data_IF_602799026930
#
_entry.id   IF_602799026930
#
_cell.length_a   1.000
_cell.length_b   1.000
_cell.length_c   1.000
_cell.angle_alpha   90.00
_cell.angle_beta   90.00
_cell.angle_gamma   90.00
#
_symmetry.space_group_name_H-M   'P 1'
#
loop_
_entity.id
_entity.type
_entity.pdbx_description
1 polymer ?
#
# COMPACT_ATOMS: atom_id res chain seq x y z
N UNK A 1 -5.69 -30.11 32.40
CA UNK A 1 -5.13 -29.75 30.50
C UNK A 1 -5.71 -28.74 30.03
N UNK A 2 -7.04 -28.52 30.49
CA UNK A 2 -7.71 -27.03 29.49
C UNK A 2 -6.92 -26.08 29.99
N UNK A 3 -6.35 -25.64 31.27
CA UNK A 3 -6.18 -24.31 31.97
C UNK A 3 -4.03 -24.34 31.77
N UNK A 4 -4.09 -25.58 31.43
CA UNK A 4 -2.59 -25.59 30.75
C UNK A 4 -2.64 -25.11 29.62
N UNK A 5 -3.28 -25.60 28.80
CA UNK A 5 -3.61 -24.82 27.10
C UNK A 5 -3.67 -23.69 27.33
N UNK A 6 -4.48 -22.82 27.90
CA UNK A 6 -4.92 -21.35 28.12
C UNK A 6 -3.73 -20.62 28.65
N UNK A 7 -3.46 -21.03 29.30
CA UNK A 7 -2.00 -20.26 30.30
C UNK A 7 -0.41 -20.10 28.56
N UNK A 8 -0.56 -21.45 28.67
CA UNK A 8 0.74 -21.16 27.50
C UNK A 8 0.10 -20.36 25.76
N UNK A 9 -1.11 -20.48 25.92
CA UNK A 9 -1.61 -19.48 24.39
C UNK A 9 -1.25 -17.84 24.67
N UNK A 10 -1.92 -17.65 26.14
CA UNK A 10 -1.79 -16.46 26.70
C UNK A 10 -0.49 -16.02 26.54
N UNK A 11 0.64 -16.80 27.76
CA UNK A 11 1.60 -16.30 27.71
C UNK A 11 2.64 -16.04 25.82
N UNK A 12 2.16 -17.50 25.35
CA UNK A 12 2.75 -17.05 23.85
C UNK A 12 2.21 -15.58 23.03
N UNK A 13 0.85 -15.51 23.42
CA UNK A 13 0.44 -14.06 23.07
C UNK A 13 0.75 -12.92 23.68
N UNK A 14 1.24 -12.50 24.76
CA UNK A 14 1.48 -11.60 25.50
C UNK A 14 3.07 -10.96 25.20
N UNK A 15 3.70 -12.56 24.62
CA UNK A 15 5.57 -12.40 24.15
C UNK A 15 5.34 -11.90 23.06
N UNK A 16 4.25 -12.61 21.97
CA UNK A 16 4.05 -11.97 20.37
C UNK A 16 3.99 -10.75 20.20
N UNK A 17 3.37 -10.00 20.96
CA UNK A 17 2.52 -8.89 21.18
C UNK A 17 3.57 -8.04 21.33
N UNK A 18 4.67 -8.31 22.21
CA UNK A 18 5.96 -7.67 23.13
C UNK A 18 6.65 -7.50 21.97
N UNK A 19 7.04 -8.67 21.09
CA UNK A 19 8.11 -8.81 20.31
C UNK A 19 7.28 -7.95 18.73
N UNK A 20 6.17 -8.00 18.85
CA UNK A 20 5.33 -6.89 17.38
C UNK A 20 5.92 -5.30 17.83
N UNK A 21 5.88 -5.06 18.84
CA UNK A 21 5.64 -3.36 19.52
C UNK A 21 7.38 -2.83 19.63
N UNK A 22 8.64 -3.82 19.76
CA UNK A 22 9.77 -3.89 19.73
C UNK A 22 10.38 -4.06 18.21
N UNK A 23 9.93 -4.68 17.48
CA UNK A 23 10.67 -5.22 15.85
C UNK A 23 9.59 -4.42 15.17
N UNK A 24 9.58 -3.67 14.25
CA UNK A 24 9.12 -3.15 13.44
C UNK A 24 9.83 -4.30 11.90
N UNK A 25 9.22 -5.15 11.16
CA UNK A 25 9.75 -6.18 10.46
C UNK A 25 10.20 -7.13 10.55
N UNK A 26 10.41 -8.42 9.68
CA UNK A 26 11.00 -9.59 9.70
C UNK A 26 12.31 -9.77 10.01
N UNK A 27 12.90 -10.35 11.30
CA UNK A 27 14.13 -10.67 10.76
C UNK A 27 14.38 -12.87 10.83
N UNK A 28 15.51 -12.98 10.45
CA UNK A 28 15.70 -14.53 10.25
C UNK A 28 15.48 -15.06 11.91
N UNK A 29 16.08 -14.50 13.08
CA UNK A 29 15.68 -14.60 14.43
C UNK A 29 14.43 -14.63 14.71
N UNK A 30 13.54 -13.80 14.76
CA UNK A 30 11.88 -13.37 15.18
C UNK A 30 11.11 -14.20 14.33
N UNK A 31 11.51 -14.67 12.97
CA UNK A 31 11.23 -15.36 12.24
C UNK A 31 11.07 -16.71 12.42
N UNK A 32 12.26 -17.23 13.12
CA UNK A 32 12.55 -18.64 13.07
C UNK A 32 11.69 -18.96 15.01
N UNK A 33 11.76 -17.88 15.71
CA UNK A 33 10.64 -17.94 16.60
C UNK A 33 9.39 -18.20 17.00
N UNK A 34 9.13 -17.11 16.16
CA UNK A 34 7.60 -17.19 15.88
C UNK A 34 7.05 -18.17 14.99
N UNK A 35 7.54 -19.21 14.27
CA UNK A 35 7.56 -20.30 13.32
C UNK A 35 6.85 -21.39 14.34
N UNK A 36 8.16 -21.57 15.44
CA UNK A 36 8.69 -22.23 16.64
C UNK A 36 7.27 -22.23 17.82
N UNK A 37 6.83 -20.61 17.79
CA UNK A 37 5.59 -20.42 18.43
C UNK A 37 4.01 -20.59 17.94
N UNK A 38 4.41 -20.78 16.36
CA UNK A 38 3.15 -21.13 15.37
C UNK A 38 2.87 -22.69 15.33
N UNK A 39 3.91 -23.02 15.41
CA UNK A 39 4.14 -24.57 15.36
C UNK A 39 3.61 -25.51 16.49
N UNK A 40 4.38 -24.86 17.71
CA UNK A 40 3.33 -25.33 19.28
C UNK A 40 2.23 -25.17 19.33
N UNK A 41 1.38 -23.79 18.54
CA UNK A 41 0.07 -23.83 18.68
C UNK A 41 -0.14 -24.14 17.57
N UNK A 42 0.03 -25.02 16.63
CA UNK A 42 -0.24 -25.87 15.34
C UNK A 42 -1.93 -26.10 15.86
N UNK A 43 -2.41 -26.64 16.86
CA UNK A 43 -3.89 -27.19 16.84
C UNK A 43 -4.93 -26.11 16.77
N UNK A 44 -5.83 -26.75 16.32
CA UNK A 44 -7.02 -25.94 15.87
C UNK A 44 -8.16 -25.96 17.22
N UNK A 45 -7.63 -27.04 18.56
CA UNK A 45 -8.04 -26.22 19.84
C UNK A 45 -7.02 -25.46 20.86
N UNK A 46 -6.28 -25.32 20.39
CA UNK A 46 -5.45 -23.75 20.85
C UNK A 46 -5.95 -22.31 20.57
N UNK A 47 -6.21 -22.30 19.29
CA UNK A 47 -6.86 -21.15 18.39
C UNK A 47 -8.27 -21.42 18.68
N UNK A 48 -8.70 -21.91 19.25
CA UNK A 48 -10.30 -22.22 19.32
C UNK A 48 -10.88 -21.25 20.65
N UNK A 49 -9.57 -21.77 21.85
CA UNK A 49 -9.42 -21.14 23.37
C UNK A 49 -9.36 -19.54 23.41
N UNK A 50 -8.74 -19.08 22.42
CA UNK A 50 -8.85 -17.80 22.58
C UNK A 50 -9.81 -16.89 22.00
N UNK A 51 -10.47 -15.92 23.01
CA UNK A 51 -10.85 -14.41 23.20
C UNK A 51 -11.39 -14.13 21.53
N UNK A 52 -12.24 -13.40 21.53
CA UNK A 52 -11.92 -12.66 19.78
C UNK A 52 -10.61 -11.22 19.97
N UNK A 53 -10.86 -10.91 21.09
CA UNK A 53 -9.51 -9.80 21.23
C UNK A 53 -8.07 -10.48 21.50
N UNK A 54 -7.73 -11.73 22.03
CA UNK A 54 -6.55 -12.25 22.17
C UNK A 54 -6.11 -13.29 20.48
N UNK A 55 -7.08 -13.33 19.50
CA UNK A 55 -7.01 -13.40 18.23
C UNK A 55 -6.63 -12.81 17.55
N UNK A 56 -7.63 -11.28 17.49
CA UNK A 56 -7.22 -10.35 16.53
C UNK A 56 -5.98 -9.75 16.62
N UNK A 57 -5.67 -9.45 17.76
CA UNK A 57 -4.07 -9.09 19.16
C UNK A 57 -2.67 -10.28 18.35
N UNK A 58 -3.39 -11.66 18.36
CA UNK A 58 -2.27 -12.69 17.57
C UNK A 58 -1.89 -12.20 16.17
N UNK A 59 -3.36 -12.38 15.17
CA UNK A 59 -3.02 -12.19 13.90
C UNK A 59 -2.20 -10.88 13.54
N UNK A 60 -2.47 -9.27 14.42
CA UNK A 60 -2.04 -8.18 14.01
C UNK A 60 -0.78 -8.11 14.55
N UNK A 61 -0.46 -9.25 15.47
CA UNK A 61 1.13 -9.32 16.01
C UNK A 61 2.12 -9.97 14.88
N UNK A 62 1.61 -11.30 14.43
CA UNK A 62 2.22 -11.44 13.39
C UNK A 62 2.06 -10.97 12.02
N UNK A 63 1.34 -10.55 11.77
CA UNK A 63 1.55 -9.33 10.45
C UNK A 63 2.11 -8.06 10.40
N UNK A 64 2.32 -7.77 11.81
CA UNK A 64 2.79 -6.25 12.04
C UNK A 64 4.85 -6.75 12.05
N UNK A 65 4.98 -8.51 12.17
CA UNK A 65 6.46 -8.84 12.34
C UNK A 65 6.93 -9.63 10.77
N UNK A 66 5.79 -9.11 10.37
CA UNK A 66 5.90 -9.79 8.82
C UNK A 66 6.14 -11.47 8.42
N UNK A 67 5.76 -12.09 9.80
CA UNK A 67 5.50 -13.64 9.47
C UNK A 67 4.85 -13.95 8.96
N UNK A 68 5.10 -15.47 8.24
CA UNK A 68 4.24 -15.75 7.51
C UNK A 68 4.23 -17.64 7.42
N UNK A 69 3.02 -17.89 8.86
CA UNK A 69 3.43 -18.94 9.37
C UNK A 69 3.01 -20.54 8.51
N UNK A 70 2.97 -21.48 8.77
CA UNK A 70 3.33 -22.51 7.92
C UNK A 70 1.57 -22.84 7.84
N UNK A 71 1.56 -23.62 6.70
CA UNK A 71 0.19 -23.52 5.70
C UNK A 71 -0.83 -23.99 6.86
N UNK A 72 -0.33 -24.83 7.62
CA UNK A 72 -1.71 -25.90 8.95
C UNK A 72 -1.84 -24.44 9.85
N UNK A 73 -0.98 -23.83 10.09
CA UNK A 73 -1.05 -22.70 11.13
C UNK A 73 -2.47 -21.53 10.37
N UNK A 74 -1.96 -21.33 9.29
CA UNK A 74 -3.08 -20.70 8.08
C UNK A 74 -4.33 -20.88 8.24
N UNK A 75 -4.51 -22.31 7.98
CA UNK A 75 -5.43 -23.13 7.81
C UNK A 75 -6.51 -23.20 9.14
N UNK A 76 -5.71 -23.14 10.34
CA UNK A 76 -6.36 -23.03 11.68
C UNK A 76 -6.76 -21.95 12.19
N UNK A 77 -6.13 -20.71 11.71
CA UNK A 77 -6.11 -19.01 12.46
C UNK A 77 -7.44 -18.97 11.11
N UNK A 78 -7.66 -19.31 9.55
CA UNK A 78 -8.65 -19.26 9.17
C UNK A 78 -9.49 -19.91 9.22
N UNK A 79 -10.21 -21.54 10.07
CA UNK A 79 -11.02 -22.22 10.09
C UNK A 79 -11.62 -21.36 11.80
N UNK A 80 -10.97 -20.74 12.65
CA UNK A 80 -11.63 -20.02 13.85
C UNK A 80 -12.18 -18.62 13.39
N UNK A 81 -11.70 -17.68 12.40
CA UNK A 81 -12.19 -16.45 12.27
C UNK A 81 -13.32 -17.04 11.16
N UNK A 82 -13.31 -17.90 10.13
CA UNK A 82 -14.25 -18.12 9.60
C UNK A 82 -15.95 -18.59 10.74
N UNK A 83 -15.38 -19.25 11.53
CA UNK A 83 -16.71 -19.15 12.69
C UNK A 83 -16.99 -18.32 13.73
N UNK A 84 -16.34 -17.17 13.64
CA UNK A 84 -16.25 -15.66 14.22
C UNK A 84 -16.48 -14.84 13.69
N UNK A 85 -16.52 -14.93 12.48
CA UNK A 85 -16.75 -13.70 11.90
C UNK A 85 -18.14 -12.44 11.82
N UNK A 86 -19.00 -13.13 12.61
CA UNK A 86 -20.30 -12.25 12.98
C UNK A 86 -19.79 -11.32 14.39
N UNK A 87 -18.71 -11.86 15.03
CA UNK A 87 -18.36 -11.27 16.05
C UNK A 87 -17.27 -9.79 15.80
N UNK A 88 -16.64 -9.82 14.56
CA UNK A 88 -15.62 -9.06 14.37
C UNK A 88 -16.46 -7.71 13.38
N UNK A 89 -15.71 -6.72 14.20
CA UNK A 89 -15.82 -5.28 13.99
C UNK A 89 -15.01 -4.89 12.61
N UNK A 90 -15.31 -3.95 12.33
CA UNK A 90 -14.64 -3.07 11.36
C UNK A 90 -12.74 -3.29 11.40
N UNK A 91 -12.32 -3.17 12.96
CA UNK A 91 -10.69 -2.95 12.93
C UNK A 91 -10.27 -4.66 12.50
N UNK A 92 -11.14 -5.25 13.53
CA UNK A 92 -10.86 -6.73 13.69
C UNK A 92 -11.34 -7.48 11.81
N UNK A 93 -12.06 -6.59 11.26
CA UNK A 93 -11.74 -7.23 9.35
C UNK A 93 -10.40 -6.51 8.88
N UNK A 94 -10.41 -5.40 8.94
CA UNK A 94 -8.99 -4.77 8.85
C UNK A 94 -7.65 -5.39 8.87
N UNK A 95 -7.71 -5.81 10.32
CA UNK A 95 -6.18 -6.46 11.18
C UNK A 95 -6.20 -7.85 10.12
N UNK A 96 -7.60 -8.59 10.01
CA UNK A 96 -7.36 -10.24 9.23
C UNK A 96 -6.97 -9.58 7.91
N UNK A 97 -7.52 -8.83 6.88
CA UNK A 97 -7.11 -8.15 5.85
C UNK A 97 -5.50 -8.59 5.78
N UNK A 98 -5.23 -7.58 6.49
CA UNK A 98 -3.72 -6.73 6.59
C UNK A 98 -2.56 -8.11 6.65
N UNK A 99 -3.23 -8.87 7.99
CA UNK A 99 -2.19 -10.10 8.31
C UNK A 99 -2.02 -10.77 6.98
N UNK A 100 -3.36 -11.39 6.40
CA UNK A 100 -3.26 -12.32 5.27
C UNK A 100 -2.67 -11.55 3.82
N UNK A 101 -2.92 -10.38 3.77
CA UNK A 101 -2.25 -9.36 2.86
C UNK A 101 -0.24 -9.55 2.95
N UNK A 102 0.20 -9.17 4.12
CA UNK A 102 1.38 -9.64 4.24
C UNK A 102 1.94 -10.97 4.59
N UNK A 103 1.39 -11.98 4.54
CA UNK A 103 1.49 -13.34 4.16
C UNK A 103 1.57 -13.92 2.95
N UNK A 104 0.88 -13.11 1.85
CA UNK A 104 0.48 -13.62 0.38
C UNK A 104 -0.05 -14.90 0.45
N UNK A 105 -1.42 -14.71 1.32
CA UNK A 105 -2.17 -16.05 1.14
C UNK A 105 -3.41 -15.47 0.90
N UNK A 106 -4.28 -16.10 0.14
CA UNK A 106 -5.28 -16.26 -0.03
C UNK A 106 -6.20 -16.86 0.11
N UNK A 107 -7.17 -16.56 0.88
CA UNK A 107 -8.78 -17.63 1.72
C UNK A 107 -10.09 -16.75 1.30
N UNK A 108 -10.06 -17.54 0.16
CA UNK A 108 -11.33 -16.39 -0.69
C UNK A 108 -12.46 -16.64 -0.06
N UNK A 109 -12.42 -17.89 1.02
CA UNK A 109 -13.75 -18.29 1.33
C UNK A 109 -14.22 -17.06 2.30
N UNK A 110 -12.65 -16.77 3.34
CA UNK A 110 -12.40 -16.01 4.48
C UNK A 110 -13.01 -14.47 4.14
N UNK A 111 -12.09 -14.50 3.09
CA UNK A 111 -12.48 -12.85 2.29
C UNK A 111 -13.76 -12.32 2.07
N UNK A 112 -14.73 -13.45 1.28
CA UNK A 112 -15.99 -12.93 1.43
C UNK A 112 -17.10 -12.87 2.19
N UNK A 113 -16.43 -13.45 3.46
CA UNK A 113 -17.30 -13.31 5.11
C UNK A 113 -16.73 -12.01 5.17
N UNK A 114 -15.94 -11.84 5.10
CA UNK A 114 -15.53 -10.42 6.05
C UNK A 114 -15.57 -9.28 5.14
N UNK A 115 -15.81 -9.24 3.86
CA UNK A 115 -16.53 -8.16 3.01
C UNK A 115 -17.84 -8.80 3.56
N UNK A 116 -18.99 -9.51 3.46
CA UNK A 116 -20.16 -9.51 3.87
C UNK A 116 -20.34 -8.66 5.11
N UNK A 117 -19.61 -8.91 6.22
CA UNK A 117 -19.54 -8.20 7.61
C UNK A 117 -19.47 -6.92 7.58
N UNK A 118 -18.28 -6.36 7.04
CA UNK A 118 -17.71 -5.03 6.38
C UNK A 118 -19.32 -4.41 5.89
N UNK A 119 -19.82 -5.29 5.19
CA UNK A 119 -21.31 -4.24 4.77
C UNK A 119 -22.35 -4.24 5.57
N UNK A 120 -22.46 -5.28 6.59
CA UNK A 120 -23.66 -5.27 7.13
C UNK A 120 -23.39 -4.39 8.64
N UNK A 121 -21.97 -4.25 8.90
CA UNK A 121 -21.77 -3.40 9.88
C UNK A 121 -21.86 -1.91 9.56
N UNK A 122 -22.61 -1.13 9.99
CA UNK A 122 -23.07 0.17 10.26
C UNK A 122 -21.98 0.94 10.93
N UNK A 123 -21.35 0.84 11.23
CA UNK A 123 -20.09 1.64 12.19
C UNK A 123 -19.44 2.63 11.36
N UNK A 124 -18.96 3.80 12.44
CA UNK A 124 -18.11 4.61 12.01
C UNK A 124 -16.33 3.95 11.18
N UNK A 125 -16.02 4.14 10.28
CA UNK A 125 -15.04 3.90 10.01
C UNK A 125 -14.08 4.64 10.81
N UNK A 126 -13.13 3.38 11.66
CA UNK A 126 -11.92 4.47 12.26
C UNK A 126 -11.19 4.93 10.72
N UNK A 127 -10.92 5.72 10.86
CA UNK A 127 -9.96 6.84 9.74
C UNK A 127 -8.31 6.20 9.69
N UNK A 128 -8.14 5.84 11.26
CA UNK A 128 -6.12 5.53 11.43
C UNK A 128 -6.09 3.86 10.42
N UNK A 129 -7.64 3.29 10.38
CA UNK A 129 -7.17 1.66 10.01
C UNK A 129 -8.10 1.35 8.46
N UNK A 130 -8.84 2.45 8.08
CA UNK A 130 -8.93 2.55 6.83
C UNK A 130 -8.02 2.40 5.67
N UNK A 131 -7.19 3.04 5.25
CA UNK A 131 -6.17 2.94 4.31
C UNK A 131 -5.47 1.87 4.50
N UNK A 132 -5.36 1.12 5.58
CA UNK A 132 -4.70 0.03 5.77
C UNK A 132 -5.77 -1.24 5.28
N UNK A 133 -6.78 -1.08 5.51
CA UNK A 133 -7.90 -2.04 5.04
C UNK A 133 -7.67 -2.13 3.22
N UNK A 134 -7.76 -0.64 2.71
CA UNK A 134 -7.77 -0.28 1.21
C UNK A 134 -6.70 -1.18 0.42
N UNK A 135 -5.25 -1.08 1.17
CA UNK A 135 -4.22 -1.40 0.56
C UNK A 135 -4.35 -2.62 0.43
N UNK A 136 -4.73 -3.46 1.76
CA UNK A 136 -4.71 -4.77 1.92
C UNK A 136 -6.04 -5.46 1.12
N UNK A 137 -6.90 -4.82 0.40
CA UNK A 137 -7.87 -5.80 -0.51
C UNK A 137 -6.88 -5.58 -1.74
N UNK A 138 -5.89 -4.00 -1.88
CA UNK A 138 -5.43 -3.94 -3.28
C UNK A 138 -4.63 -5.10 -3.44
N UNK A 139 -3.61 -5.24 -2.62
CA UNK A 139 -2.48 -6.46 -2.48
C UNK A 139 -3.14 -7.55 -2.83
N UNK A 140 -4.56 -7.94 -2.21
CA UNK A 140 -5.20 -9.24 -2.34
C UNK A 140 -5.67 -9.15 -3.87
N UNK A 141 -5.74 -8.28 -4.52
CA UNK A 141 -6.54 -8.21 -6.00
C UNK A 141 -8.41 -8.91 -5.61
N UNK A 142 -8.73 -8.35 -4.84
CA UNK A 142 -10.32 -8.26 -4.32
C UNK A 142 -11.07 -7.59 -4.76
N UNK A 143 -11.06 -7.15 -6.24
CA UNK A 143 -11.70 -6.77 -6.84
C UNK A 143 -13.14 -6.52 -7.01
N UNK A 144 -14.14 -7.66 -6.65
CA UNK A 144 -15.16 -8.06 -6.35
C UNK A 144 -16.54 -6.95 -5.63
N UNK A 145 -15.78 -6.26 -5.11
CA UNK A 145 -16.49 -5.13 -4.12
C UNK A 145 -16.13 -3.58 -4.55
N UNK A 146 -16.03 -3.53 -5.90
CA UNK A 146 -15.49 -1.64 -5.92
C UNK A 146 -16.80 -0.94 -5.38
N UNK A 147 -18.14 -1.29 -5.56
CA UNK A 147 -19.35 -0.43 -5.52
C UNK A 147 -19.00 0.00 -3.64
N UNK A 148 -18.72 -1.47 -3.02
CA UNK A 148 -18.99 -0.48 -1.63
C UNK A 148 -17.77 0.24 -1.00
N UNK A 149 -16.46 -0.08 -2.09
CA UNK A 149 -15.50 1.06 -1.44
C UNK A 149 -16.06 2.14 -1.83
N UNK A 150 -16.28 2.26 -3.26
CA UNK A 150 -16.50 3.51 -3.67
C UNK A 150 -17.53 4.50 -3.19
N UNK A 151 -18.75 3.84 -2.62
CA UNK A 151 -19.98 4.38 -1.83
C UNK A 151 -20.24 3.92 -0.67
N UNK A 152 -19.22 3.45 0.30
CA UNK A 152 -19.58 3.45 1.30
C UNK A 152 -18.29 3.68 2.12
N UNK A 153 -17.29 2.96 1.97
CA UNK A 153 -15.76 3.54 2.58
C UNK A 153 -15.00 4.83 2.59
N UNK A 154 -15.06 4.88 0.96
CA UNK A 154 -14.59 6.24 0.48
C UNK A 154 -15.34 7.71 1.55
N UNK A 155 -16.34 7.73 1.07
CA UNK A 155 -17.65 9.20 1.53
C UNK A 155 -16.78 9.39 3.05
N UNK A 156 -17.22 8.50 3.32
CA UNK A 156 -16.67 8.53 4.98
C UNK A 156 -15.65 9.00 5.24
N UNK A 157 -14.33 8.80 4.31
CA UNK A 157 -13.42 9.18 5.04
C UNK A 157 -13.44 10.06 4.02
N UNK A 158 -13.90 10.96 3.54
CA UNK A 158 -14.32 12.55 3.20
C UNK A 158 -14.64 13.17 4.08
N UNK A 159 -15.70 12.61 4.21
CA UNK A 159 -16.73 13.64 5.50
C UNK A 159 -16.16 14.01 6.80
N UNK A 160 -15.22 12.25 6.98
CA UNK A 160 -14.67 13.30 8.30
C UNK A 160 -13.56 13.85 8.58
N UNK A 161 -12.61 14.32 7.50
CA UNK A 161 -11.38 15.03 7.19
C UNK A 161 -10.48 14.90 7.91
N UNK A 162 -10.01 13.62 8.73
CA UNK A 162 -8.78 13.71 9.72
C UNK A 162 -7.85 12.32 8.89
N UNK A 163 -7.36 12.27 7.37
CA UNK A 163 -6.79 11.26 6.68
C UNK A 163 -5.57 12.04 7.52
N UNK A 164 -4.62 11.02 8.01
CA UNK A 164 -3.06 11.37 7.48
C UNK A 164 -2.71 11.71 6.45
N UNK A 165 -1.49 12.62 6.00
CA UNK A 165 -0.65 12.58 4.75
C UNK A 165 -0.33 11.24 4.26
N UNK A 166 0.19 10.16 4.65
CA UNK A 166 0.56 8.82 4.43
C UNK A 166 -0.90 7.88 4.47
N UNK A 167 -1.99 8.11 5.24
CA UNK A 167 -3.20 7.23 5.10
C UNK A 167 -3.77 8.06 3.59
N UNK A 168 -3.72 9.13 3.24
CA UNK A 168 -4.43 9.55 1.72
C UNK A 168 -3.84 9.23 0.57
N UNK A 169 -2.26 9.10 0.79
CA UNK A 169 -1.41 8.41 -0.34
C UNK A 169 -1.70 6.78 -0.27
N UNK A 170 -1.81 5.98 0.86
CA UNK A 170 -2.56 5.13 0.62
C UNK A 170 -3.82 4.17 -0.26
N UNK A 171 -4.30 5.78 0.06
CA UNK A 171 -6.25 5.31 -0.47
C UNK A 171 -5.82 5.35 -1.62
N UNK A 172 -5.57 6.24 -2.50
CA UNK A 172 -5.38 6.84 -3.46
C UNK A 172 -4.09 5.38 -4.64
N UNK A 173 -3.60 5.22 -4.15
CA UNK A 173 -2.49 3.96 -4.76
C UNK A 173 -3.59 2.70 -4.41
N UNK A 174 -4.72 3.35 -3.04
CA UNK A 174 -5.58 1.63 -3.51
C UNK A 174 -6.42 1.65 -4.14
N UNK A 175 -6.76 2.80 -4.30
CA UNK A 175 -7.92 2.65 -4.93
C UNK A 175 -7.56 2.65 -6.39
N UNK A 176 -6.55 3.11 -7.25
CA UNK A 176 -6.06 3.09 -8.61
C UNK A 176 -5.26 1.51 -8.72
N UNK A 177 -4.90 0.57 -7.70
CA UNK A 177 -4.83 -0.50 -7.50
C UNK A 177 -6.24 -1.56 -7.69
N UNK A 178 -6.89 -0.92 -7.41
CA UNK A 178 -8.63 -1.78 -7.12
C UNK A 178 -9.33 -1.40 -8.27
N UNK A 179 -8.82 -0.32 -9.38
CA UNK A 179 -9.76 0.10 -10.62
C UNK A 179 -10.77 0.77 -10.39
N UNK A 180 -11.10 1.23 -8.99
CA UNK A 180 -12.24 2.04 -8.66
C UNK A 180 -12.45 3.40 -8.66
N UNK A 181 -11.58 3.89 -9.27
CA UNK A 181 -11.50 5.22 -9.33
C UNK A 181 -12.98 5.75 -10.39
N UNK A 182 -13.15 5.13 -11.17
CA UNK A 182 -14.17 5.53 -12.05
C UNK A 182 -15.64 5.46 -11.76
N UNK A 183 -15.74 4.55 -10.27
CA UNK A 183 -16.99 4.64 -9.42
C UNK A 183 -17.01 5.28 -8.65
N UNK A 184 -15.93 6.06 -8.47
CA UNK A 184 -16.10 7.49 -7.43
C UNK A 184 -16.69 8.47 -7.81
N UNK A 185 -17.84 9.09 -6.38
CA UNK A 185 -17.97 10.46 -7.19
C UNK A 185 -17.46 11.48 -7.18
N UNK A 186 -17.06 12.34 -8.18
CA UNK A 186 -16.45 13.19 -8.86
C UNK A 186 -15.97 13.97 -7.77
N UNK A 187 -16.53 14.65 -6.98
CA UNK A 187 -16.06 15.30 -5.64
C UNK A 187 -15.38 15.11 -5.04
N UNK A 188 -15.71 13.66 -4.77
CA UNK A 188 -14.53 12.85 -3.64
C UNK A 188 -13.36 12.40 -4.24
N UNK A 189 -13.54 12.22 -5.87
CA UNK A 189 -12.23 11.86 -6.28
C UNK A 189 -11.30 13.49 -6.32
N UNK A 190 -11.99 14.82 -6.77
CA UNK A 190 -11.15 15.87 -6.64
C UNK A 190 -10.24 15.92 -5.42
N UNK A 191 -11.46 15.61 -4.25
CA UNK A 191 -11.20 16.32 -2.81
C UNK A 191 -9.80 14.92 -1.70
N UNK A 192 -10.06 14.03 -2.85
CA UNK A 192 -9.11 12.83 -3.01
C UNK A 192 -7.48 13.15 -3.27
N UNK A 193 -7.93 14.15 -4.55
CA UNK A 193 -6.78 14.15 -5.34
C UNK A 193 -6.05 15.36 -4.80
N UNK A 194 -7.05 16.88 -4.57
CA UNK A 194 -6.08 17.55 -3.81
C UNK A 194 -5.23 17.04 -2.22
N UNK A 195 -5.69 16.38 -1.03
CA UNK A 195 -5.21 15.94 -0.18
C UNK A 195 -4.05 15.52 -0.49
N UNK A 196 -4.14 14.69 -1.65
CA UNK A 196 -2.95 13.75 -2.23
C UNK A 196 -1.83 14.55 -2.22
N UNK A 197 -1.96 15.53 -3.07
CA UNK A 197 -1.14 16.70 -3.78
C UNK A 197 -0.32 17.44 -2.56
N UNK A 198 -1.53 17.88 -1.53
CA UNK A 198 -0.98 18.38 -0.10
C UNK A 198 -0.27 17.41 0.41
N UNK A 199 -0.31 16.16 0.25
CA UNK A 199 0.60 14.76 1.32
C UNK A 199 1.48 14.74 0.48
N UNK A 200 1.90 14.97 -0.85
CA UNK A 200 3.04 14.44 -1.44
C UNK A 200 4.46 15.59 -1.14
N UNK A 201 3.56 16.23 0.07
CA UNK A 201 5.36 17.83 -0.07
C UNK A 201 5.80 16.41 1.58
N UNK A 202 4.79 15.94 2.70
CA UNK A 202 5.40 15.61 3.30
C UNK A 202 5.63 14.03 3.80
N UNK A 203 4.99 13.62 2.52
CA UNK A 203 5.25 12.04 2.71
C UNK A 203 6.84 11.36 2.68
N UNK A 204 6.87 10.16 2.94
CA UNK A 204 8.43 9.54 2.40
C UNK A 204 8.79 9.46 1.25
N UNK A 205 9.57 9.04 0.65
CA UNK A 205 10.41 9.14 -0.73
C UNK A 205 9.55 7.73 -1.67
N UNK A 206 9.43 6.78 -0.51
CA UNK A 206 8.58 5.75 -1.44
C UNK A 206 7.12 5.71 -1.23
N UNK A 207 6.40 6.19 -0.65
CA UNK A 207 5.18 6.68 -0.55
C UNK A 207 5.13 7.35 -1.72
N UNK A 208 6.04 8.37 -2.24
CA UNK A 208 5.84 9.62 -3.43
C UNK A 208 5.80 9.10 -4.54
N UNK A 209 7.15 7.98 -4.71
CA UNK A 209 7.37 7.64 -5.75
C UNK A 209 6.89 6.24 -6.25
N UNK A 210 5.70 5.57 -5.28
CA UNK A 210 4.61 4.56 -5.43
C UNK A 210 3.10 5.65 -5.96
N UNK A 211 3.20 6.76 -5.51
CA UNK A 211 2.06 7.44 -5.86
C UNK A 211 1.72 7.57 -7.58
N UNK A 212 2.88 8.21 -7.35
CA UNK A 212 3.37 9.12 -8.84
C UNK A 212 3.26 7.99 -9.71
N UNK A 213 4.38 6.73 -9.55
CA UNK A 213 3.72 5.43 -10.70
C UNK A 213 2.53 4.97 -10.72
N UNK A 214 1.58 4.78 -9.54
CA UNK A 214 -0.02 4.16 -9.78
C UNK A 214 -0.55 5.13 -10.57
N UNK A 215 -0.52 6.80 -10.45
CA UNK A 215 -1.09 7.71 -10.85
C UNK A 215 -0.88 7.93 -12.47
N UNK A 216 -0.01 7.38 -13.07
CA UNK A 216 0.36 7.61 -14.63
C UNK A 216 -0.24 6.32 -14.68
N UNK A 217 0.14 4.86 -14.72
CA UNK A 217 -0.98 3.57 -15.02
C UNK A 217 -2.65 4.13 -15.03
N UNK A 218 -2.90 4.72 -14.56
CA UNK A 218 -4.75 4.73 -13.91
C UNK A 218 -5.24 5.24 -14.67
N UNK A 219 -6.53 4.83 -14.88
CA UNK A 219 -7.99 6.16 -15.39
C UNK A 219 -8.09 6.96 -14.30
N UNK A 220 -7.23 7.78 -13.77
CA UNK A 220 -7.28 9.23 -12.88
C UNK A 220 -7.23 10.14 -14.13
N UNK A 221 -7.54 10.08 -15.61
CA UNK A 221 -7.10 11.05 -16.25
C UNK A 221 -6.31 12.04 -16.16
N UNK A 222 -6.45 13.36 -17.01
CA UNK A 222 -6.06 14.55 -16.87
C UNK A 222 -5.89 15.15 -15.24
N UNK A 223 -6.82 14.85 -14.12
CA UNK A 223 -7.48 15.39 -12.51
C UNK A 223 -5.94 14.62 -12.30
N UNK A 224 -5.39 13.85 -12.19
CA UNK A 224 -3.94 13.05 -11.89
C UNK A 224 -3.24 14.17 -11.75
N UNK A 225 -3.06 14.59 -12.82
CA UNK A 225 -1.60 15.59 -13.48
C UNK A 225 -1.23 16.24 -12.72
N UNK A 226 -1.67 17.54 -11.82
CA UNK A 226 -1.41 17.72 -11.02
C UNK A 226 -0.79 17.04 -9.10
N UNK A 227 -1.17 16.20 -9.26
CA UNK A 227 -0.60 15.56 -8.03
C UNK A 227 0.41 14.51 -8.53
N UNK A 228 1.01 14.35 -10.08
CA UNK A 228 2.02 13.53 -10.21
C UNK A 228 3.30 14.62 -10.55
N UNK A 229 2.80 15.86 -10.89
CA UNK A 229 4.09 16.98 -11.12
C UNK A 229 3.95 17.30 -9.47
N UNK A 230 3.41 17.62 -8.53
CA UNK A 230 4.27 18.02 -7.20
C UNK A 230 4.93 17.21 -6.32
N UNK A 231 4.52 15.38 -6.91
CA UNK A 231 5.30 14.22 -6.78
C UNK A 231 6.45 14.20 -7.10
N UNK A 232 6.20 14.64 -8.54
CA UNK A 232 7.89 14.23 -9.16
C UNK A 232 8.65 15.67 -8.86
N UNK A 233 8.17 17.30 -8.54
CA UNK A 233 8.71 18.06 -7.94
C UNK A 233 9.68 17.53 -6.57
N UNK A 234 8.70 17.21 -5.27
CA UNK A 234 9.72 16.41 -4.37
C UNK A 234 10.30 15.74 -4.27
N UNK A 235 10.66 15.02 -5.61
CA UNK A 235 11.18 13.52 -5.46
C UNK A 235 12.14 14.38 -6.75
N UNK A 236 12.38 15.73 -7.34
CA UNK A 236 13.65 16.44 -7.75
C UNK A 236 14.42 16.75 -6.67
N UNK A 237 13.70 17.66 -5.68
CA UNK A 237 14.71 18.31 -4.48
C UNK A 237 15.38 17.30 -3.50
N UNK A 238 14.77 16.07 -3.50
CA UNK A 238 15.60 14.77 -3.16
C UNK A 238 16.14 13.90 -3.71
N UNK A 239 16.80 14.27 -4.72
CA UNK A 239 17.43 13.63 -5.87
C UNK A 239 18.42 12.62 -5.57
N UNK A 240 19.44 13.63 -4.72
CA UNK A 240 21.01 12.76 -3.60
C UNK A 240 20.45 11.59 -2.89
N UNK A 241 18.80 11.68 -2.32
CA UNK A 241 18.66 10.76 -1.13
C UNK A 241 17.72 8.98 -2.00
N UNK A 242 17.42 10.02 -3.35
CA UNK A 242 17.34 8.45 -3.99
C UNK A 242 18.09 7.32 -4.53
N UNK A 243 19.36 6.33 -2.95
CA UNK A 243 19.79 5.45 -3.85
C UNK A 243 19.37 4.24 -4.29
N UNK A 244 18.02 4.25 -3.74
CA UNK A 244 16.90 2.81 -3.84
C UNK A 244 16.39 2.50 -5.17
N UNK A 245 17.05 1.33 -5.44
CA UNK A 245 16.39 0.88 -7.09
C UNK A 245 15.26 0.93 -7.11
N UNK A 246 14.30 0.61 -6.21
CA UNK A 246 12.72 0.50 -6.39
C UNK A 246 12.43 1.80 -6.77
N UNK A 247 12.91 2.83 -6.07
CA UNK A 247 12.42 4.33 -5.82
C UNK A 247 12.89 4.86 -7.72
N UNK A 248 14.03 4.85 -7.99
CA UNK A 248 14.33 5.21 -9.37
C UNK A 248 13.69 4.42 -10.87
N UNK A 249 13.73 2.75 -10.12
CA UNK A 249 12.54 2.54 -11.52
C UNK A 249 11.10 2.74 -11.43
N UNK A 250 10.35 3.02 -10.60
CA UNK A 250 8.97 3.82 -10.09
C UNK A 250 9.07 5.23 -10.82
N UNK A 251 10.02 5.98 -10.46
CA UNK A 251 10.35 7.37 -11.25
C UNK A 251 10.67 7.68 -12.51
N UNK A 252 11.71 6.24 -13.20
CA UNK A 252 11.50 5.95 -14.64
C UNK A 252 10.09 5.58 -15.63
N UNK A 253 9.61 4.35 -14.58
CA UNK A 253 8.01 4.13 -15.38
C UNK A 253 7.12 5.76 -15.91
N UNK A 254 7.11 6.04 -13.85
CA UNK A 254 6.61 7.13 -14.06
C UNK A 254 6.95 8.27 -15.64
N UNK A 255 7.49 8.61 -15.74
CA UNK A 255 8.46 9.54 -16.42
C UNK A 255 7.70 9.35 -18.19
N UNK A 256 8.01 7.78 -18.38
CA UNK A 256 7.61 7.50 -19.56
C UNK A 256 6.16 7.39 -19.77
N UNK A 257 5.72 7.51 -19.17
CA UNK A 257 4.14 6.79 -19.09
C UNK A 257 3.09 8.20 -19.25
N UNK A 258 3.94 9.73 -18.54
CA UNK A 258 3.34 10.89 -18.53
C UNK A 258 3.16 11.60 -20.03
N UNK A 259 2.11 12.25 -20.40
CA UNK A 259 1.86 12.60 -21.42
C UNK A 259 2.73 14.13 -21.09
N UNK A 260 3.35 14.73 -21.46
CA UNK A 260 4.44 16.01 -22.00
C UNK A 260 3.61 17.36 -22.17
N UNK A 261 2.51 17.14 -23.46
CA UNK A 261 2.22 18.12 -23.94
C UNK A 261 1.22 19.09 -23.29
N UNK A 262 0.66 18.71 -21.65
CA UNK A 262 0.14 19.22 -21.03
C UNK A 262 0.74 19.98 -19.21
N UNK A 263 2.23 19.85 -19.31
CA UNK A 263 2.95 20.14 -18.27
C UNK A 263 3.81 21.27 -18.90
N UNK A 264 3.54 22.21 -17.37
CA UNK A 264 4.05 23.59 -17.34
C UNK A 264 5.89 23.41 -17.69
N UNK A 265 6.52 24.68 -17.70
CA UNK A 265 8.04 24.75 -18.06
C UNK A 265 8.25 24.23 -16.86
N UNK A 266 7.97 24.60 -15.54
CA UNK A 266 8.96 24.17 -14.41
C UNK A 266 8.83 22.71 -13.92
N UNK A 267 7.94 22.17 -14.44
CA UNK A 267 7.58 20.46 -14.24
C UNK A 267 8.40 20.21 -15.17
N UNK A 268 8.40 20.01 -16.67
CA UNK A 268 8.97 19.90 -17.54
C UNK A 268 10.96 20.07 -16.99
N UNK A 269 11.32 20.67 -16.31
CA UNK A 269 12.53 20.65 -16.00
C UNK A 269 13.10 20.03 -14.92
N UNK A 270 11.73 19.50 -14.04
CA UNK A 270 12.25 18.69 -12.70
C UNK A 270 11.66 17.48 -13.59
N UNK A 271 11.12 16.97 -14.43
CA UNK A 271 11.08 15.59 -14.97
C UNK A 271 12.46 15.74 -15.95
N UNK A 272 13.09 16.15 -16.87
CA UNK A 272 14.26 16.17 -17.62
C UNK A 272 15.54 16.21 -16.32
N UNK A 273 15.65 16.45 -15.63
CA UNK A 273 16.75 16.29 -14.33
C UNK A 273 16.36 15.28 -13.80
N UNK A 274 15.28 14.45 -13.09
CA UNK A 274 14.69 13.44 -12.61
C UNK A 274 15.19 12.16 -12.99
N UNK A 275 15.04 12.76 -14.73
CA UNK A 275 14.93 11.39 -16.07
C UNK A 275 16.46 10.95 -16.51
N UNK A 276 17.29 11.92 -16.13
CA UNK A 276 18.87 11.69 -16.39
C UNK A 276 19.63 11.32 -14.74
N UNK A 277 19.24 11.81 -14.05
CA UNK A 277 19.30 11.33 -12.60
C UNK A 277 19.07 9.64 -12.45
N UNK A 278 17.72 9.09 -12.79
CA UNK A 278 17.15 7.93 -12.70
C UNK A 278 18.10 7.26 -13.61
N UNK A 279 18.65 7.41 -14.97
CA UNK A 279 18.93 6.63 -16.12
C UNK A 279 20.30 6.20 -15.21
N UNK A 280 21.25 7.36 -14.98
CA UNK A 280 22.36 7.11 -14.10
C UNK A 280 22.10 6.40 -12.76
N UNK A 281 20.92 6.67 -12.12
CA UNK A 281 20.71 5.48 -10.96
C UNK A 281 20.46 4.16 -11.44
N UNK A 282 20.22 3.71 -12.67
CA UNK A 282 19.32 2.60 -13.01
C UNK A 282 20.85 1.70 -14.05
N UNK A 283 21.49 2.77 -14.72
CA UNK A 283 23.13 1.87 -14.97
C UNK A 283 24.11 1.63 -13.96
N UNK A 284 24.02 2.60 -12.95
CA UNK A 284 24.88 2.15 -11.43
C UNK A 284 24.53 0.52 -10.89
N UNK A 285 23.26 -0.13 -11.30
CA UNK A 285 23.01 -1.31 -10.68
C UNK A 285 23.51 -2.55 -11.25
N UNK A 286 23.49 -3.81 -10.74
CA UNK A 286 23.98 -4.75 -11.96
C UNK A 286 22.81 -5.30 -12.85
N UNK A 287 23.78 -5.42 -13.99
CA UNK A 287 22.57 -5.55 -15.34
C UNK A 287 21.81 -6.99 -14.91
N UNK A 288 20.24 -6.96 -14.60
CA UNK A 288 19.42 -7.77 -14.95
C UNK A 288 18.56 -7.28 -16.14
N UNK A 289 18.51 -8.33 -17.26
CA UNK A 289 17.85 -7.90 -18.27
C UNK A 289 16.40 -7.24 -18.60
N UNK A 290 16.48 -6.57 -19.78
CA UNK A 290 15.58 -5.76 -20.79
C UNK A 290 14.76 -4.54 -19.89
N UNK A 291 13.97 -3.53 -20.48
CA UNK A 291 14.42 -3.40 -21.56
C UNK A 291 14.74 -2.10 -21.76
N UNK A 292 15.17 -1.58 -22.96
CA UNK A 292 15.96 -0.04 -23.16
C UNK A 292 14.98 0.85 -23.76
N UNK A 293 15.09 1.70 -22.69
CA UNK A 293 14.26 3.32 -22.61
C UNK A 293 14.52 4.31 -24.00
N UNK A 294 14.88 3.36 -25.08
CA UNK A 294 15.14 4.08 -26.53
C UNK A 294 14.26 4.51 -27.10
N UNK A 295 13.71 5.42 -27.38
CA UNK A 295 12.27 6.32 -27.73
C UNK A 295 12.21 7.44 -28.11
N UNK A 296 12.35 8.76 -27.18
CA UNK A 296 11.61 9.51 -26.12
C UNK A 296 12.73 10.94 -26.53
N UNK A 297 14.12 10.72 -27.41
CA UNK A 297 14.79 11.97 -27.29
C UNK A 297 14.67 12.95 -28.50
N UNK A 298 13.60 12.40 -29.53
CA UNK A 298 13.42 13.33 -30.24
C UNK A 298 12.08 14.45 -29.97
N UNK A 299 11.12 13.74 -29.60
CA UNK A 299 10.35 14.59 -28.97
C UNK A 299 9.87 15.74 -28.20
N UNK A 300 10.80 15.41 -26.67
CA UNK A 300 11.38 16.38 -26.03
C UNK A 300 12.53 17.46 -26.40
N UNK A 301 13.74 17.18 -26.82
CA UNK A 301 14.09 18.32 -27.83
C UNK A 301 13.41 19.44 -28.42
N UNK A 302 11.93 18.63 -28.90
CA UNK A 302 11.50 19.47 -29.69
C UNK A 302 10.66 20.24 -28.85
N UNK A 303 9.98 19.86 -27.67
CA UNK A 303 9.31 20.76 -27.09
C UNK A 303 10.38 21.83 -26.17
N UNK A 304 11.44 21.14 -25.94
CA UNK A 304 12.07 22.15 -25.63
C UNK A 304 12.69 23.19 -26.01
N UNK A 305 12.86 23.31 -27.36
CA UNK A 305 13.10 24.17 -28.31
C UNK A 305 12.08 24.93 -28.59
N UNK A 306 10.80 24.57 -28.91
CA UNK A 306 9.41 25.01 -28.85
C UNK A 306 9.34 26.69 -27.65
N UNK A 307 10.11 25.62 -26.25
CA UNK A 307 9.91 26.85 -25.27
C UNK A 307 10.90 27.54 -24.84
N UNK A 308 11.56 28.00 -25.82
CA UNK A 308 12.88 28.77 -25.69
C UNK A 308 14.11 28.37 -24.41
N UNK A 309 14.26 27.36 -24.00
CA UNK A 309 14.77 27.23 -22.84
C UNK A 309 15.88 26.36 -23.40
N UNK A 310 16.85 27.31 -23.51
CA UNK A 310 18.20 27.12 -24.18
C UNK A 310 19.07 25.69 -23.29
N UNK A 311 19.95 24.65 -24.28
CA UNK A 311 20.66 23.78 -23.92
C UNK A 311 20.90 23.46 -22.52
N UNK A 312 20.23 22.52 -22.21
CA UNK A 312 20.30 21.73 -20.69
C UNK A 312 21.53 20.27 -21.21
N UNK A 313 21.28 20.22 -22.45
CA UNK A 313 22.25 18.88 -23.27
C UNK A 313 23.28 19.07 -23.97
N UNK A 314 24.18 20.36 -23.65
CA UNK A 314 25.38 20.66 -24.89
C UNK A 314 26.58 19.64 -24.25
N UNK A 315 26.72 18.48 -23.65
CA UNK A 315 27.60 18.52 -22.65
C UNK A 315 27.05 16.71 -23.06
N UNK A 316 26.50 15.71 -23.83
CA UNK A 316 26.29 14.86 -23.97
C UNK A 316 26.93 14.12 -25.57
#
# INVERSE_FOLDING_TARGET
VKARTKIEAEVALSFVSSLANIYRGSTPQLNAFLNRVCADMSSARKFGSFSKVELIAFVSALGRCGVTPEAIVMMNIGSVLRRRVDELDFADCAAVFKFYSRCKHADDTLFKMLQARLRSTHVEFDQAVAPSLLSSLAHLRLVDDGDFVARSIVPQLMDSGKLSSEGCVQVVIALTKLDIVRALRPGDRESLLALAAESAQVCNLRSISALCYNLCQSSWGGEGLPVICKALERLYWNLEQMAEETIARQIGISIQALDWTHLDAESLRCLLRLRVSSEAALNALPRVAEPRLSGIHGEVRAALKSMGIPKLFENE
#
